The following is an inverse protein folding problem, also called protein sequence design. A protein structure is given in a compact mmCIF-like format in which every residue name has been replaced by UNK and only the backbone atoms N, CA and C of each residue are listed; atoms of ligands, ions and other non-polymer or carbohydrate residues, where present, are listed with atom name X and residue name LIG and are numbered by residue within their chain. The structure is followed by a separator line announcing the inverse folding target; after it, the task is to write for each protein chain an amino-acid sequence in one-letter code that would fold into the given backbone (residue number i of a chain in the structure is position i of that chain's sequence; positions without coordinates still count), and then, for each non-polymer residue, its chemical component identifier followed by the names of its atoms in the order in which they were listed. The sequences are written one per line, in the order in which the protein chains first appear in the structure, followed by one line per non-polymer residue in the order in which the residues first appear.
data_IF_541754260775
#
_entry.id   IF_541754260775
#
_cell.length_a   1.000
_cell.length_b   1.000
_cell.length_c   1.000
_cell.angle_alpha   90.00
_cell.angle_beta   90.00
_cell.angle_gamma   90.00
#
_symmetry.space_group_name_H-M   'P 1'
#
loop_
_entity.id
_entity.type
_entity.pdbx_description
1 polymer ?
#
# COMPACT_ATOMS: atom_id res chain seq x y z
N UNK A 1 17.39 -17.20 -22.79
CA UNK A 1 16.19 -16.51 -22.54
C UNK A 1 16.76 -17.27 -20.77
N UNK A 2 16.92 -17.32 -19.71
CA UNK A 2 17.29 -17.40 -18.51
C UNK A 2 15.64 -16.88 -17.98
N UNK A 3 15.25 -18.31 -17.94
CA UNK A 3 14.39 -17.96 -16.81
C UNK A 3 14.44 -17.62 -15.21
N UNK A 4 13.88 -16.35 -15.01
CA UNK A 4 14.34 -15.77 -13.50
C UNK A 4 13.74 -16.60 -12.63
N UNK A 5 13.92 -17.69 -11.84
CA UNK A 5 13.55 -17.88 -10.76
C UNK A 5 12.72 -17.25 -9.42
N UNK A 6 12.05 -16.79 -9.01
CA UNK A 6 11.21 -16.29 -7.93
C UNK A 6 11.37 -17.10 -6.55
N UNK A 7 11.90 -17.14 -6.22
CA UNK A 7 11.60 -17.43 -4.35
C UNK A 7 10.40 -16.95 -3.50
N UNK A 8 9.22 -17.28 -3.14
CA UNK A 8 8.93 -17.06 -2.10
C UNK A 8 9.49 -17.79 -0.32
N UNK A 9 9.51 -17.39 0.15
CA UNK A 9 9.88 -17.78 1.84
C UNK A 9 9.45 -19.11 2.38
N UNK A 10 10.28 -20.10 2.07
CA UNK A 10 9.63 -21.29 2.59
C UNK A 10 9.13 -22.22 1.46
N UNK A 11 9.45 -22.23 0.45
CA UNK A 11 8.76 -23.03 -1.07
C UNK A 11 10.11 -23.03 -2.00
N UNK A 12 10.69 -23.81 -1.97
CA UNK A 12 11.55 -24.55 -3.40
C UNK A 12 11.24 -24.35 -4.90
N UNK A 13 11.38 -22.98 -5.51
CA UNK A 13 11.13 -22.98 -6.68
C UNK A 13 10.99 -24.03 -7.53
N UNK A 14 9.83 -24.79 -8.15
CA UNK A 14 10.28 -25.67 -9.05
C UNK A 14 10.56 -24.99 -10.18
N UNK A 15 11.17 -25.62 -11.30
CA UNK A 15 12.35 -25.00 -12.43
C UNK A 15 11.11 -24.53 -13.51
N UNK A 16 9.88 -24.60 -13.22
CA UNK A 16 8.63 -24.71 -14.02
C UNK A 16 7.48 -23.31 -13.83
N UNK A 17 8.02 -22.63 -12.78
CA UNK A 17 7.08 -21.02 -12.03
C UNK A 17 7.11 -20.01 -12.95
N UNK A 18 6.08 -20.16 -13.50
CA UNK A 18 5.60 -18.79 -14.51
C UNK A 18 5.32 -17.90 -13.71
N UNK A 19 5.12 -16.47 -14.33
CA UNK A 19 4.55 -15.28 -13.45
C UNK A 19 3.17 -15.81 -13.34
N UNK A 20 2.79 -15.63 -12.43
CA UNK A 20 1.42 -15.83 -12.25
C UNK A 20 0.14 -14.62 -12.21
N UNK A 21 0.53 -13.50 -12.35
CA UNK A 21 -0.44 -12.48 -12.26
C UNK A 21 0.86 -11.72 -13.14
N UNK A 22 0.01 -10.74 -13.73
CA UNK A 22 0.11 -8.83 -14.02
C UNK A 22 -0.73 -8.11 -13.58
N UNK A 23 -0.56 -7.15 -12.90
CA UNK A 23 -1.45 -6.26 -12.27
C UNK A 23 -0.78 -4.73 -12.68
N UNK A 24 -1.55 -3.65 -12.25
CA UNK A 24 -1.55 -2.22 -12.29
C UNK A 24 -1.39 -1.31 -11.16
N UNK A 25 -0.61 -0.21 -11.15
CA UNK A 25 -0.40 0.14 -9.90
C UNK A 25 -0.84 1.41 -9.46
N UNK A 26 -1.64 1.93 -8.43
CA UNK A 26 -2.29 2.99 -7.64
C UNK A 26 -3.60 3.42 -8.51
N UNK A 27 -3.23 3.58 -9.90
CA UNK A 27 -4.42 4.58 -10.20
C UNK A 27 -4.62 3.82 -11.41
N UNK A 28 -6.22 3.11 -11.95
CA UNK A 28 -6.90 3.27 -12.54
C UNK A 28 -6.93 4.50 -13.75
N UNK A 29 -6.18 3.81 -15.26
CA UNK A 29 -6.22 4.60 -16.43
C UNK A 29 -6.96 4.09 -17.01
N UNK A 30 -8.28 4.59 -18.13
CA UNK A 30 -8.88 4.22 -18.83
C UNK A 30 -8.19 3.79 -20.21
N UNK A 31 -8.21 2.40 -20.89
CA UNK A 31 -6.82 1.76 -22.18
C UNK A 31 -7.27 2.94 -22.97
N UNK A 32 -8.53 3.11 -23.08
CA UNK A 32 -8.74 4.06 -24.45
C UNK A 32 -8.42 5.61 -24.39
N UNK A 33 -7.39 6.39 -24.28
CA UNK A 33 -7.05 7.62 -24.00
C UNK A 33 -7.04 8.81 -25.03
N UNK A 34 -7.98 8.21 -26.43
CA UNK A 34 -8.40 9.25 -26.95
C UNK A 34 -9.68 9.81 -27.29
N UNK A 35 -10.37 9.32 -25.84
CA UNK A 35 -11.64 9.64 -25.38
C UNK A 35 -11.51 11.34 -24.78
N UNK A 36 -12.37 12.01 -25.32
CA UNK A 36 -12.66 13.60 -24.32
C UNK A 36 -12.58 13.20 -22.84
N UNK A 37 -10.89 14.46 -22.42
CA UNK A 37 -11.02 14.34 -21.01
C UNK A 37 -12.47 14.30 -20.08
N UNK A 38 -13.34 14.78 -20.35
CA UNK A 38 -14.27 14.94 -19.11
C UNK A 38 -15.14 13.00 -19.06
N UNK A 39 -14.91 13.08 -20.38
CA UNK A 39 -15.49 11.18 -20.51
C UNK A 39 -14.52 10.68 -19.46
N UNK A 40 -13.32 10.94 -19.81
CA UNK A 40 -11.90 9.41 -18.95
C UNK A 40 -12.33 10.35 -17.30
N UNK A 41 -12.26 11.27 -17.38
CA UNK A 41 -12.25 11.88 -15.65
C UNK A 41 -14.02 10.63 -15.22
N UNK A 42 -15.22 10.92 -15.83
CA UNK A 42 -16.14 10.63 -15.37
C UNK A 42 -16.10 9.19 -15.33
N UNK A 43 -15.20 8.00 -15.60
CA UNK A 43 -15.07 6.89 -15.82
C UNK A 43 -14.04 6.24 -14.91
N UNK A 44 -12.91 7.00 -15.14
CA UNK A 44 -11.72 6.96 -13.69
C UNK A 44 -12.19 7.53 -12.45
N UNK A 45 -13.01 8.28 -12.22
CA UNK A 45 -12.94 8.94 -10.67
C UNK A 45 -13.87 8.35 -9.88
N UNK A 46 -14.90 7.30 -10.01
CA UNK A 46 -15.11 6.11 -9.35
C UNK A 46 -14.48 5.27 -8.52
N UNK A 47 -13.37 4.85 -9.69
CA UNK A 47 -12.33 4.06 -9.26
C UNK A 47 -10.52 4.56 -8.81
N UNK A 48 -10.65 5.91 -8.42
CA UNK A 48 -9.34 6.11 -8.24
C UNK A 48 -9.61 7.09 -7.01
N UNK A 49 -8.82 6.85 -5.73
CA UNK A 49 -8.88 7.91 -4.68
C UNK A 49 -8.62 9.43 -4.89
N UNK A 50 -9.28 9.91 -3.77
CA UNK A 50 -8.98 11.49 -3.95
C UNK A 50 -8.53 11.69 -2.86
N UNK A 51 -7.60 12.87 -2.59
CA UNK A 51 -6.60 13.57 -1.88
C UNK A 51 -6.78 14.78 -0.76
N UNK A 52 -6.43 15.43 0.26
CA UNK A 52 -6.32 17.01 0.22
C UNK A 52 -4.88 17.29 0.67
N UNK A 53 -4.51 18.34 1.35
CA UNK A 53 -3.70 18.63 1.80
C UNK A 53 -3.71 19.12 3.27
N UNK A 54 -3.09 19.44 4.18
CA UNK A 54 -2.48 19.92 5.64
C UNK A 54 -2.55 21.70 5.41
N UNK A 55 -2.22 21.75 4.30
CA UNK A 55 -2.53 23.73 4.07
C UNK A 55 -4.27 23.83 3.62
N UNK A 56 -4.76 23.12 2.63
CA UNK A 56 -6.16 23.47 2.68
C UNK A 56 -6.98 23.14 3.97
N UNK A 57 -7.10 22.34 4.35
CA UNK A 57 -7.47 21.73 5.85
C UNK A 57 -7.12 22.99 6.72
N UNK A 58 -6.44 23.47 6.88
CA UNK A 58 -5.89 24.93 7.62
C UNK A 58 -6.04 25.90 7.48
N UNK A 59 -7.44 26.10 6.68
CA UNK A 59 -7.58 27.32 5.80
C UNK A 59 -9.38 27.48 6.25
N UNK A 60 -9.41 26.07 6.33
CA UNK A 60 -11.04 26.13 6.84
C UNK A 60 -11.54 25.74 8.20
N UNK A 61 -12.82 26.12 8.28
CA UNK A 61 -13.42 26.04 9.75
C UNK A 61 -13.40 24.59 10.31
N UNK A 62 -13.14 24.12 11.36
CA UNK A 62 -12.65 22.55 11.81
C UNK A 62 -14.03 21.72 10.96
N UNK A 63 -14.89 22.36 11.32
CA UNK A 63 -16.67 21.37 10.90
C UNK A 63 -16.26 21.21 9.43
N UNK A 64 -15.90 22.14 8.36
CA UNK A 64 -15.35 22.00 6.98
C UNK A 64 -14.88 21.40 6.53
N UNK A 65 -13.39 21.20 7.51
CA UNK A 65 -11.76 20.24 7.20
C UNK A 65 -12.72 18.95 7.69
N UNK A 66 -12.98 18.57 8.81
CA UNK A 66 -13.85 17.60 9.39
C UNK A 66 -14.57 16.63 8.05
N UNK A 67 -15.78 17.45 7.70
CA UNK A 67 -16.61 16.89 6.44
C UNK A 67 -15.73 17.01 5.47
N UNK A 68 -14.89 17.43 4.94
CA UNK A 68 -13.74 17.43 3.75
C UNK A 68 -12.98 15.81 4.25
N UNK A 69 -12.85 15.80 5.27
CA UNK A 69 -11.94 14.20 5.58
C UNK A 69 -12.81 13.23 5.36
N UNK A 70 -14.30 13.00 5.62
CA UNK A 70 -15.03 12.00 5.88
C UNK A 70 -15.57 12.30 4.54
N UNK A 71 -15.86 12.72 3.63
CA UNK A 71 -16.45 12.43 2.41
C UNK A 71 -15.26 12.06 1.61
N UNK A 72 -13.84 12.15 1.72
CA UNK A 72 -12.27 11.76 1.53
C UNK A 72 -13.05 10.01 2.04
N UNK A 73 -12.59 10.01 2.80
CA UNK A 73 -12.86 8.50 3.11
C UNK A 73 -14.30 7.64 2.37
N UNK A 74 -15.19 8.23 2.81
CA UNK A 74 -16.31 7.46 2.24
C UNK A 74 -16.09 7.09 0.67
N UNK A 75 -15.55 8.04 0.10
CA UNK A 75 -15.22 8.05 -1.50
C UNK A 75 -14.25 7.06 -1.73
N UNK A 76 -12.91 7.20 -1.05
CA UNK A 76 -11.89 6.10 -1.50
C UNK A 76 -12.43 4.58 -1.24
N UNK A 77 -13.01 4.77 0.15
CA UNK A 77 -13.36 3.03 0.32
C UNK A 77 -14.00 2.57 -0.99
N UNK A 78 -15.12 3.12 -1.60
CA UNK A 78 -16.24 3.05 -1.90
C UNK A 78 -15.39 2.19 -3.67
N UNK A 79 -14.52 3.98 -4.15
CA UNK A 79 -13.17 3.57 -4.98
C UNK A 79 -12.85 2.48 -5.20
N UNK A 80 -11.96 2.02 -3.94
CA UNK A 80 -11.46 0.46 -3.78
C UNK A 80 -12.21 -0.41 -4.00
N UNK A 81 -13.66 -0.69 -3.43
CA UNK A 81 -14.49 -1.41 -4.00
C UNK A 81 -14.61 -1.75 -5.27
N UNK A 82 -15.12 -0.40 -5.52
CA UNK A 82 -14.95 -0.34 -7.43
C UNK A 82 -14.01 -0.76 -7.97
N UNK A 83 -12.79 -0.83 -7.72
CA UNK A 83 -11.66 -0.67 -8.49
C UNK A 83 -11.36 -2.38 -8.39
N UNK A 84 -11.42 -3.08 -6.79
CA UNK A 84 -11.61 -4.60 -6.68
C UNK A 84 -12.29 -5.30 -7.70
N UNK A 85 -13.90 -4.98 -7.50
CA UNK A 85 -14.65 -5.36 -8.78
C UNK A 85 -14.39 -5.42 -9.70
N UNK A 86 -13.26 -4.16 -10.36
CA UNK A 86 -13.27 -3.81 -11.46
C UNK A 86 -12.03 -4.72 -11.87
N UNK A 87 -10.94 -4.79 -11.40
CA UNK A 87 -10.22 -6.33 -11.27
C UNK A 87 -10.51 -7.54 -11.30
N UNK A 88 -11.62 -7.69 -10.10
CA UNK A 88 -11.97 -9.21 -10.13
C UNK A 88 -12.73 -9.91 -11.46
N UNK A 89 -13.49 -8.80 -12.35
CA UNK A 89 -13.89 -9.04 -13.64
C UNK A 89 -12.66 -9.43 -15.06
N UNK A 90 -12.08 -9.48 -13.99
CA UNK A 90 -10.56 -9.74 -15.64
C UNK A 90 -10.34 -11.02 -15.71
N UNK A 91 -9.69 -11.82 -16.38
CA UNK A 91 -9.04 -13.03 -16.26
C UNK A 91 -8.01 -12.79 -15.28
N UNK A 92 -7.62 -14.50 -14.82
CA UNK A 92 -7.19 -14.65 -13.35
C UNK A 92 -5.80 -14.52 -13.37
N UNK A 93 -5.05 -14.03 -14.37
CA UNK A 93 -3.60 -13.90 -14.61
C UNK A 93 -3.33 -12.17 -14.47
N UNK A 94 -4.77 -11.71 -14.56
CA UNK A 94 -4.95 -9.75 -14.52
C UNK A 94 -5.17 -9.81 -12.99
N UNK A 95 -5.75 -10.73 -12.36
CA UNK A 95 -5.93 -10.22 -10.94
C UNK A 95 -5.02 -9.62 -9.89
N UNK A 96 -4.41 -8.54 -9.91
CA UNK A 96 -3.94 -8.13 -9.26
C UNK A 96 -3.91 -6.85 -9.51
N UNK A 97 -3.55 -5.99 -8.43
CA UNK A 97 -3.61 -4.46 -8.06
C UNK A 97 -2.37 -4.24 -6.83
N UNK A 98 -1.82 -2.92 -7.23
CA UNK A 98 -1.63 -2.19 -5.95
C UNK A 98 -2.35 -0.77 -5.70
N UNK A 99 -2.75 -0.79 -4.77
CA UNK A 99 -3.82 -0.08 -3.94
C UNK A 99 -3.07 1.31 -3.98
N UNK A 100 -3.52 2.44 -4.23
CA UNK A 100 -3.22 3.73 -4.20
C UNK A 100 -3.17 4.41 -2.22
N UNK A 101 -2.09 4.58 -1.97
CA UNK A 101 -1.47 4.85 -0.10
C UNK A 101 -2.27 5.78 0.50
N UNK A 102 -2.63 7.11 -0.52
CA UNK A 102 -3.38 7.87 -0.25
C UNK A 102 -4.95 7.56 0.83
N UNK A 103 -5.45 6.63 0.76
CA UNK A 103 -6.71 6.36 0.95
C UNK A 103 -7.45 7.16 2.31
N UNK A 104 -6.80 6.97 2.93
CA UNK A 104 -6.87 8.21 4.25
C UNK A 104 -6.21 9.19 4.28
N UNK A 105 -5.98 10.39 3.61
CA UNK A 105 -5.18 11.49 3.86
C UNK A 105 -4.99 12.06 4.88
N UNK A 106 -3.71 12.53 5.23
CA UNK A 106 -2.93 12.91 6.12
C UNK A 106 -3.03 11.98 7.73
N UNK A 107 -3.43 11.16 7.95
CA UNK A 107 -3.30 10.15 8.87
C UNK A 107 -2.34 10.20 9.81
N UNK A 108 -0.95 10.32 9.12
CA UNK A 108 -0.35 10.32 10.52
C UNK A 108 -0.04 12.30 11.39
N UNK A 109 -0.47 12.84 10.20
CA UNK A 109 -0.38 14.47 10.32
C UNK A 109 -0.88 14.68 11.93
N UNK A 110 0.17 15.41 12.46
CA UNK A 110 -0.15 15.91 13.83
C UNK A 110 -1.17 16.57 13.67
N UNK A 111 -1.63 17.29 13.56
CA UNK A 111 -2.70 18.25 13.41
C UNK A 111 -4.56 17.55 12.96
N UNK A 112 -4.34 16.61 12.46
CA UNK A 112 -5.51 15.94 11.81
C UNK A 112 -5.47 14.16 12.29
N UNK A 113 -4.62 13.80 12.81
CA UNK A 113 -4.57 12.59 12.90
C UNK A 113 -5.46 11.65 14.02
N UNK A 114 -6.12 13.13 14.59
CA UNK A 114 -7.22 12.97 15.47
C UNK A 114 -8.25 12.40 15.25
N UNK A 115 -8.94 12.90 13.94
CA UNK A 115 -10.11 12.60 13.09
C UNK A 115 -10.05 11.13 12.54
N UNK A 116 -9.00 10.37 12.56
CA UNK A 116 -9.07 9.39 12.78
C UNK A 116 -9.33 7.90 13.38
N UNK A 117 -9.31 8.65 14.47
CA UNK A 117 -9.44 7.95 16.03
C UNK A 117 -10.97 8.36 16.50
N UNK A 118 -11.58 9.40 15.76
CA UNK A 118 -12.86 9.51 15.96
C UNK A 118 -13.99 8.20 16.22
N UNK A 119 -14.69 7.97 17.07
CA UNK A 119 -14.99 6.45 17.23
C UNK A 119 -15.88 6.07 16.27
N UNK A 120 -16.47 6.80 15.09
CA UNK A 120 -17.33 6.75 14.16
C UNK A 120 -16.71 7.06 13.11
N UNK A 121 -15.54 7.16 12.64
CA UNK A 121 -14.46 7.14 11.85
C UNK A 121 -13.99 5.90 12.23
N UNK A 122 -13.51 5.46 13.22
CA UNK A 122 -13.16 4.26 13.26
C UNK A 122 -14.52 3.31 12.81
N UNK A 123 -15.32 2.74 12.97
CA UNK A 123 -16.01 2.12 12.96
C UNK A 123 -16.69 2.21 11.63
N UNK A 124 -16.92 3.14 10.85
CA UNK A 124 -16.71 3.48 9.36
C UNK A 124 -16.22 2.83 8.60
N UNK A 125 -14.50 3.17 9.27
CA UNK A 125 -13.62 2.49 8.59
C UNK A 125 -13.36 1.05 8.74
N UNK A 126 -14.01 0.22 9.57
CA UNK A 126 -13.86 -1.13 10.07
C UNK A 126 -14.86 -1.93 9.26
N UNK A 127 -16.08 -1.31 9.32
CA UNK A 127 -17.09 -1.89 8.35
C UNK A 127 -16.99 -1.76 6.98
N UNK A 128 -16.56 -0.77 6.56
CA UNK A 128 -16.40 -0.72 5.04
C UNK A 128 -14.89 -1.06 4.33
N UNK A 129 -13.94 -1.06 4.57
CA UNK A 129 -13.01 -1.97 4.85
C UNK A 129 -12.68 -3.74 4.77
N UNK A 130 -13.34 -4.24 5.59
CA UNK A 130 -13.83 -5.00 5.81
C UNK A 130 -14.84 -6.18 4.39
N UNK A 131 -15.55 -5.22 4.07
CA UNK A 131 -16.29 -5.38 2.65
C UNK A 131 -15.55 -5.51 1.30
N UNK A 132 -14.18 -4.46 1.23
CA UNK A 132 -13.37 -4.61 0.62
C UNK A 132 -12.51 -5.66 0.57
N UNK A 133 -11.98 -6.05 1.50
CA UNK A 133 -11.18 -7.18 1.56
C UNK A 133 -12.02 -8.90 1.82
N UNK A 134 -12.71 -8.87 1.51
CA UNK A 134 -14.09 -9.79 1.65
C UNK A 134 -14.08 -9.67 0.11
N UNK A 135 -14.38 -9.06 -0.98
CA UNK A 135 -14.66 -8.57 -1.82
C UNK A 135 -13.48 -9.17 -2.62
N UNK A 136 -12.29 -8.44 -2.08
CA UNK A 136 -10.84 -8.96 -2.97
C UNK A 136 -10.52 -10.75 -2.96
N UNK A 137 -11.12 -11.45 -1.44
CA UNK A 137 -10.90 -12.48 -1.25
C UNK A 137 -11.65 -13.48 -2.22
N UNK A 138 -13.08 -13.42 -2.33
CA UNK A 138 -14.07 -13.56 -3.18
C UNK A 138 -13.68 -14.00 -4.56
N UNK A 139 -13.38 -12.44 -4.85
CA UNK A 139 -12.80 -12.96 -6.58
C UNK A 139 -11.56 -13.04 -6.55
N UNK A 140 -10.69 -13.54 -5.89
CA UNK A 140 -9.34 -14.01 -5.85
C UNK A 140 -8.17 -13.05 -6.39
N UNK A 141 -8.45 -11.70 -6.19
CA UNK A 141 -7.86 -10.24 -6.63
C UNK A 141 -6.47 -10.17 -5.74
N UNK A 142 -5.59 -10.22 -6.11
CA UNK A 142 -3.97 -9.99 -4.99
C UNK A 142 -4.15 -8.52 -4.98
N UNK A 143 -3.50 -8.13 -3.77
CA UNK A 143 -4.01 -6.55 -3.37
C UNK A 143 -2.45 -6.68 -3.20
N UNK A 144 -2.13 -5.10 -3.31
CA UNK A 144 -0.61 -4.59 -2.53
C UNK A 144 -0.22 -3.34 -2.51
N UNK A 145 0.09 -2.54 -1.57
CA UNK A 145 0.39 -0.68 -1.42
C UNK A 145 1.75 -0.81 -1.43
N UNK A 146 1.59 0.41 -1.29
CA UNK A 146 3.36 1.07 -1.30
C UNK A 146 3.46 2.42 -0.38
N UNK A 147 3.73 2.43 0.61
CA UNK A 147 3.95 3.97 0.93
C UNK A 147 4.66 4.96 0.48
N UNK A 148 4.64 5.95 0.27
CA UNK A 148 5.17 7.05 -0.39
C UNK A 148 7.14 7.26 0.21
N UNK A 149 7.71 8.09 -0.83
CA UNK A 149 9.32 7.68 -0.98
C UNK A 149 9.98 8.15 0.40
N UNK A 150 9.26 8.80 0.95
CA UNK A 150 9.55 9.17 2.39
C UNK A 150 8.92 8.35 3.47
N UNK A 151 9.08 6.81 3.53
CA UNK A 151 9.05 5.96 4.39
C UNK A 151 10.38 5.66 4.15
N UNK A 152 11.44 6.02 5.28
CA UNK A 152 13.05 5.71 5.10
C UNK A 152 13.32 4.86 6.33
N UNK A 153 13.04 3.33 6.47
CA UNK A 153 13.25 3.10 8.02
C UNK A 153 13.65 2.84 8.34
N UNK A 154 15.38 2.70 7.37
CA UNK A 154 16.66 2.55 7.65
C UNK A 154 17.60 3.71 7.69
N UNK A 155 16.89 4.73 8.25
CA UNK A 155 17.66 6.12 8.31
C UNK A 155 18.31 6.27 9.55
N UNK A 156 19.78 7.46 9.52
CA UNK A 156 20.04 6.96 10.39
C UNK A 156 19.89 8.37 11.53
N UNK A 157 18.95 9.13 11.33
CA UNK A 157 17.88 10.06 12.37
C UNK A 157 17.06 9.00 13.05
N UNK A 158 17.05 8.89 14.37
CA UNK A 158 16.18 8.15 15.26
C UNK A 158 14.38 9.22 14.87
N UNK A 159 14.16 10.58 14.39
CA UNK A 159 12.80 10.77 14.45
C UNK A 159 12.25 11.09 13.25
N UNK A 160 13.33 10.41 11.80
CA UNK A 160 13.03 9.93 10.85
C UNK A 160 12.47 8.33 10.39
N UNK A 161 13.31 7.52 11.42
CA UNK A 161 12.52 6.12 11.67
C UNK A 161 11.47 6.18 12.12
N UNK A 162 10.91 7.01 13.36
CA UNK A 162 10.18 6.89 14.45
C UNK A 162 8.36 7.16 13.19
N UNK A 163 8.69 8.37 12.53
CA UNK A 163 7.92 8.81 11.33
C UNK A 163 7.86 7.83 10.18
N UNK A 164 8.42 7.13 9.92
CA UNK A 164 8.83 6.02 8.70
C UNK A 164 7.87 5.03 9.36
N UNK A 165 7.66 4.55 10.67
CA UNK A 165 7.13 3.51 11.13
C UNK A 165 5.34 4.18 11.57
N UNK A 166 5.28 5.06 12.07
CA UNK A 166 4.17 5.78 12.13
C UNK A 166 2.96 5.42 10.73
N UNK A 167 4.11 5.81 9.49
CA UNK A 167 3.54 5.87 8.05
C UNK A 167 3.65 4.46 7.46
N UNK A 168 4.28 3.89 8.20
CA UNK A 168 4.04 2.20 7.43
C UNK A 168 2.55 1.58 8.49
N UNK A 169 2.70 1.88 9.91
CA UNK A 169 1.68 1.28 10.92
C UNK A 169 0.05 1.65 10.51
N UNK A 170 0.37 2.91 9.87
CA UNK A 170 -0.75 3.82 9.42
C UNK A 170 -1.32 2.78 7.93
N UNK A 171 -0.13 2.20 7.40
CA UNK A 171 -0.98 1.28 5.93
C UNK A 171 -1.47 0.28 6.37
N UNK A 172 -0.77 -0.38 7.62
CA UNK A 172 -0.92 -1.73 8.33
C UNK A 172 -2.67 -1.30 8.89
N UNK A 173 -2.71 -0.04 9.74
CA UNK A 173 -3.97 0.21 9.91
C UNK A 173 -5.48 -0.64 9.01
N UNK A 174 -4.82 0.10 7.60
CA UNK A 174 -5.88 -0.09 6.53
C UNK A 174 -5.83 -1.60 6.06
N UNK A 175 -4.63 -2.11 6.22
CA UNK A 175 -4.52 -3.98 5.85
C UNK A 175 -5.42 -4.50 6.52
N UNK A 176 -5.43 -4.25 8.12
CA UNK A 176 -5.70 -4.91 9.37
C UNK A 176 -7.38 -4.19 9.22
N UNK A 177 -7.90 -3.43 8.90
CA UNK A 177 -9.25 -3.28 8.81
C UNK A 177 -10.08 -4.04 7.19
N UNK A 178 -9.28 -4.36 6.33
CA UNK A 178 -9.47 -5.16 5.31
C UNK A 178 -9.43 -6.81 5.49
N UNK A 179 -8.84 -6.75 6.58
CA UNK A 179 -8.93 -8.14 6.98
C UNK A 179 -7.53 -8.96 7.32
N UNK A 180 -6.93 -8.31 6.15
CA UNK A 180 -5.01 -9.11 6.32
C UNK A 180 -4.22 -8.70 7.05
N UNK A 181 -3.08 -9.13 7.04
CA UNK A 181 -2.06 -9.27 8.01
C UNK A 181 -2.15 -10.10 9.04
N UNK A 182 -2.77 -11.28 9.12
CA UNK A 182 -2.42 -11.92 10.05
C UNK A 182 -2.12 -13.49 9.83
N UNK A 183 -1.54 -13.38 8.75
CA UNK A 183 -0.31 -14.30 7.97
C UNK A 183 0.81 -13.67 7.51
N UNK A 184 1.92 -14.67 7.04
CA UNK A 184 2.71 -14.12 6.46
C UNK A 184 2.32 -13.82 5.00
N UNK A 185 2.99 -12.83 4.51
CA UNK A 185 2.54 -12.23 3.47
C UNK A 185 1.14 -12.41 2.50
N UNK A 186 0.29 -12.63 3.48
CA UNK A 186 -1.52 -12.84 2.98
C UNK A 186 -1.89 -11.56 2.35
N UNK A 187 -0.91 -10.38 2.62
CA UNK A 187 -1.07 -9.02 2.20
C UNK A 187 0.55 -8.54 1.88
N UNK A 188 0.68 -7.59 0.48
CA UNK A 188 2.23 -6.92 0.29
C UNK A 188 1.86 -5.64 0.76
N UNK A 189 2.95 -4.64 1.78
CA UNK A 189 3.20 -3.60 1.72
C UNK A 189 4.64 -3.08 1.58
N UNK A 190 4.77 -2.95 0.23
CA UNK A 190 6.39 -2.46 -0.70
C UNK A 190 6.94 -1.22 0.52
N UNK A 191 8.22 -1.57 0.43
CA UNK A 191 8.83 -0.16 0.82
C UNK A 191 10.31 -0.41 0.35
N UNK A 192 11.23 0.71 0.02
CA UNK A 192 12.15 0.76 -0.19
C UNK A 192 13.32 0.51 0.53
N UNK A 193 14.42 -0.52 0.51
CA UNK A 193 15.59 -0.37 1.33
C UNK A 193 16.47 1.14 1.49
N UNK A 194 15.97 1.95 1.57
CA UNK A 194 16.08 3.21 1.33
C UNK A 194 16.54 3.99 3.46
N UNK A 195 17.71 4.95 3.13
CA UNK A 195 18.56 5.38 3.88
C UNK A 195 19.94 4.87 4.70
N UNK A 196 20.37 5.31 5.48
CA UNK A 196 21.99 4.99 5.02
C UNK A 196 22.03 3.55 6.31
N UNK A 197 21.92 3.16 7.11
CA UNK A 197 22.10 1.85 7.61
C UNK A 197 21.34 0.83 7.10
N UNK A 198 20.83 0.92 5.92
CA UNK A 198 20.49 -0.46 4.75
C UNK A 198 20.01 -1.79 5.63
N UNK A 199 20.29 -2.49 4.96
CA UNK A 199 19.70 -3.95 5.80
C UNK A 199 19.81 -3.96 7.11
N UNK A 200 21.05 -3.38 7.91
CA UNK A 200 21.10 -3.84 9.70
C UNK A 200 19.85 -2.79 9.91
N UNK A 201 19.75 -1.53 9.58
CA UNK A 201 18.83 -0.44 9.93
C UNK A 201 17.03 -0.96 9.52
N UNK A 202 16.93 -2.16 8.58
CA UNK A 202 15.73 -2.83 8.19
C UNK A 202 15.51 -3.52 9.01
N UNK A 203 16.35 -4.90 9.52
CA UNK A 203 16.79 -5.62 10.67
C UNK A 203 16.31 -5.30 12.28
N UNK A 204 16.67 -4.02 12.37
CA UNK A 204 16.61 -3.14 13.71
C UNK A 204 15.15 -2.18 13.90
N UNK A 205 14.44 -2.10 12.95
CA UNK A 205 12.93 -1.67 12.98
C UNK A 205 12.00 -2.54 12.56
N UNK A 206 12.52 -3.56 11.64
CA UNK A 206 11.37 -4.71 12.28
C UNK A 206 11.11 -5.05 13.46
N UNK A 207 12.09 -4.74 14.71
CA UNK A 207 11.42 -5.28 15.68
C UNK A 207 10.84 -4.59 16.45
N UNK A 208 10.68 -3.43 15.86
CA UNK A 208 9.37 -2.33 16.57
C UNK A 208 8.25 -1.89 15.39
N UNK A 209 7.72 -2.93 14.82
CA UNK A 209 7.08 -3.42 14.09
C UNK A 209 5.91 -4.36 14.92
N UNK A 210 4.35 -3.63 14.32
CA UNK A 210 3.13 -4.22 14.87
C UNK A 210 3.72 -6.07 14.38
N UNK A 211 2.65 -7.09 14.77
CA UNK A 211 2.83 -8.57 13.95
C UNK A 211 2.53 -8.57 12.72
N UNK A 212 1.29 -7.77 12.31
CA UNK A 212 0.51 -7.17 11.33
C UNK A 212 1.20 -6.55 10.57
N UNK A 213 2.10 -5.70 10.90
CA UNK A 213 3.23 -5.00 9.72
C UNK A 213 4.01 -5.54 9.24
N UNK A 214 5.13 -6.70 10.29
CA UNK A 214 5.95 -7.67 9.94
C UNK A 214 5.63 -8.56 9.01
N UNK A 215 3.93 -9.27 8.66
CA UNK A 215 3.28 -10.08 8.14
C UNK A 215 3.41 -9.55 6.75
N UNK A 216 3.37 -8.31 6.62
CA UNK A 216 3.25 -7.85 4.86
C UNK A 216 3.99 -6.98 4.48
N UNK A 217 4.86 -6.63 4.69
CA UNK A 217 6.13 -5.71 4.46
C UNK A 217 6.93 -6.58 3.45
N UNK A 218 7.36 -5.64 2.30
CA UNK A 218 8.35 -6.56 1.84
C UNK A 218 9.12 -5.11 1.23
N UNK A 219 10.30 -5.40 1.01
CA UNK A 219 11.90 -4.49 0.91
C UNK A 219 11.79 -4.84 -0.75
N UNK A 220 11.66 -3.81 -1.42
CA UNK A 220 12.17 -3.19 -2.78
C UNK A 220 14.20 -2.78 -2.93
N UNK A 221 14.60 -3.54 -3.74
CA UNK A 221 15.58 -2.76 -3.90
C UNK A 221 15.88 -0.84 -4.50
N UNK A 222 16.82 -0.28 -4.35
CA UNK A 222 16.88 0.78 -4.40
C UNK A 222 18.55 1.58 -5.55
N UNK A 223 17.67 2.68 -6.24
CA UNK A 223 18.36 2.75 -7.36
C UNK A 223 19.85 3.29 -6.83
N UNK A 224 19.96 4.59 -6.32
CA UNK A 224 20.76 5.13 -5.79
C UNK A 224 21.96 4.44 -4.60
N UNK A 225 21.54 3.63 -3.55
CA UNK A 225 22.99 3.04 -2.76
C UNK A 225 22.74 1.51 -2.39
N UNK A 226 21.19 0.80 -2.37
CA UNK A 226 21.15 -0.48 -1.44
C UNK A 226 20.90 -1.47 -3.05
N UNK A 227 20.92 -1.95 -3.97
CA UNK A 227 21.16 -2.93 -4.73
C UNK A 227 20.26 -4.16 -4.04
N UNK A 228 20.38 -5.10 -5.06
CA UNK A 228 19.44 -6.55 -4.91
C UNK A 228 20.38 -7.46 -4.28
N UNK A 229 21.96 -7.15 -4.08
CA UNK A 229 22.52 -8.03 -3.30
C UNK A 229 22.49 -7.58 -1.47
N UNK A 230 22.50 -6.55 -1.50
CA UNK A 230 22.11 -5.84 -0.12
C UNK A 230 20.56 -6.50 0.04
N UNK A 231 19.51 -6.08 -0.67
CA UNK A 231 18.33 -6.62 -0.16
C UNK A 231 17.99 -8.26 -0.11
N UNK A 232 18.56 -8.97 -0.31
CA UNK A 232 19.41 -10.53 -0.51
C UNK A 232 19.35 -11.09 1.20
N UNK A 233 20.30 -10.32 1.77
CA UNK A 233 20.69 -9.61 2.92
C UNK A 233 19.38 -9.65 4.43
N UNK A 234 18.27 -9.50 3.53
CA UNK A 234 17.45 -10.00 4.31
C UNK A 234 16.26 -10.74 3.49
N UNK A 235 16.58 -11.64 2.86
CA UNK A 235 15.69 -12.77 2.15
C UNK A 235 15.27 -13.80 3.89
N UNK A 236 16.03 -14.16 4.79
CA UNK A 236 15.23 -15.13 5.90
C UNK A 236 14.48 -14.01 6.69
N UNK A 237 14.64 -12.49 6.55
CA UNK A 237 13.54 -11.81 7.58
C UNK A 237 12.40 -11.37 6.97
N UNK A 238 12.14 -11.76 5.81
CA UNK A 238 11.00 -10.75 4.97
C UNK A 238 10.97 -11.23 3.08
N UNK A 239 9.67 -11.06 2.75
CA UNK A 239 10.06 -11.13 1.19
C UNK A 239 10.42 -9.95 0.64
N UNK A 240 10.63 -10.32 -0.23
CA UNK A 240 11.72 -9.36 -1.47
C UNK A 240 10.90 -8.81 -2.58
N UNK A 241 10.90 -7.89 -2.74
CA UNK A 241 10.08 -7.49 -4.51
C UNK A 241 12.11 -6.73 -4.90
N UNK A 242 12.03 -6.97 -6.67
CA UNK A 242 12.78 -6.73 -7.51
C UNK A 242 12.45 -5.60 -8.39
N UNK A 243 12.36 -4.93 -8.52
CA UNK A 243 12.35 -3.29 -9.44
C UNK A 243 13.43 -3.30 -10.62
N UNK A 244 13.65 -3.15 -11.63
CA UNK A 244 13.98 -3.76 -13.04
C UNK A 244 14.51 -2.53 -12.96
N UNK A 245 14.14 -1.35 -13.15
CA UNK A 245 14.23 0.07 -13.05
C UNK A 245 15.24 0.67 -12.14
N UNK A 246 15.36 0.13 -11.05
CA UNK A 246 16.48 0.46 -10.49
C UNK A 246 17.51 -0.32 -9.98
#
# INVERSE_FOLDING_TARGET
MNDLKFTTCGDYVNDQQTIQRIGFACKYMHPDQTQKKKILEEIQRPLNTRSTTVQWLNRQTREVAEQRLWDIMVHNIQAYYNLIEYVGSLPNELRMVRLGSDVLPVYTQRDWSYFWQLPDVRNYCATHFARVGTLARSLDVRLSMHPGQFTVLASDNPDIVDRSIEEFEYHTDVIRYMGYGRQFQDFKCNVHISGRQGPAGIKATLKRLSPEARNTITIENDENKWGIADSLELADDLALVLDVHH
#
